data_IF_388765086265
#
_entry.id   IF_388765086265
#
_cell.length_a   1.000
_cell.length_b   1.000
_cell.length_c   1.000
_cell.angle_alpha   90.00
_cell.angle_beta   90.00
_cell.angle_gamma   90.00
#
_symmetry.space_group_name_H-M   'P 1'
#
loop_
_entity.id
_entity.type
_entity.pdbx_description
1 polymer ?
#
# COMPACT_ATOMS: atom_id res chain seq x y z
N UNK A 1 0.29 32.38 -28.19
CA UNK A 1 -0.07 31.52 -27.31
C UNK A 1 0.65 29.91 -27.60
N UNK A 2 1.33 29.34 -26.27
CA UNK A 2 1.88 27.87 -26.36
C UNK A 2 2.48 27.75 -24.74
N UNK A 3 1.92 28.09 -24.08
CA UNK A 3 1.99 27.81 -22.77
C UNK A 3 2.75 26.00 -22.65
N UNK A 4 3.81 25.79 -22.51
CA UNK A 4 4.21 24.10 -23.55
C UNK A 4 4.97 23.64 -21.90
N UNK A 5 3.89 23.46 -20.85
CA UNK A 5 3.53 22.47 -20.01
C UNK A 5 5.10 21.72 -19.10
N UNK A 6 5.36 22.01 -18.01
CA UNK A 6 6.59 21.94 -17.23
C UNK A 6 6.08 20.59 -16.71
N UNK A 7 5.17 19.79 -16.58
CA UNK A 7 4.54 18.68 -16.59
C UNK A 7 4.88 17.22 -17.22
N UNK A 8 5.47 18.06 -18.83
CA UNK A 8 5.92 16.84 -19.71
C UNK A 8 7.41 16.40 -19.53
N UNK A 9 7.98 17.46 -19.15
CA UNK A 9 9.54 17.58 -19.46
C UNK A 9 9.60 16.56 -17.88
N UNK A 10 9.05 16.88 -17.22
CA UNK A 10 9.13 15.90 -15.69
C UNK A 10 9.08 14.15 -15.77
N UNK A 11 7.71 14.27 -16.66
CA UNK A 11 7.43 12.88 -17.36
C UNK A 11 8.68 11.85 -17.72
N UNK A 12 8.93 12.75 -18.93
CA UNK A 12 10.10 12.68 -20.05
C UNK A 12 11.19 12.35 -19.51
N UNK A 13 11.97 13.16 -18.11
CA UNK A 13 13.26 12.63 -17.39
C UNK A 13 13.01 11.72 -16.62
N UNK A 14 11.84 11.37 -15.82
CA UNK A 14 11.85 9.75 -15.26
C UNK A 14 11.40 8.92 -16.26
N UNK A 15 11.43 8.79 -17.52
CA UNK A 15 11.25 7.56 -18.12
C UNK A 15 11.92 7.59 -18.89
N UNK A 16 12.99 8.76 -19.01
CA UNK A 16 14.57 8.22 -19.18
C UNK A 16 15.26 8.06 -18.29
N UNK A 17 15.61 8.14 -16.72
CA UNK A 17 16.43 7.77 -15.54
C UNK A 17 15.80 6.25 -14.95
N UNK A 18 14.53 5.87 -15.42
CA UNK A 18 14.33 4.29 -15.72
C UNK A 18 14.72 3.79 -16.54
N UNK A 19 15.05 4.36 -17.59
CA UNK A 19 15.44 2.96 -18.98
C UNK A 19 16.83 3.37 -19.02
N UNK A 20 17.37 3.98 -18.34
CA UNK A 20 19.24 3.88 -18.15
C UNK A 20 19.69 3.10 -17.17
N UNK A 21 18.90 2.34 -15.97
CA UNK A 21 19.45 1.94 -15.24
C UNK A 21 19.23 -0.08 -15.54
N UNK A 22 18.15 -0.23 -16.69
CA UNK A 22 17.99 -1.66 -16.61
C UNK A 22 18.53 -1.82 -18.48
N UNK A 23 19.53 -1.36 -19.53
CA UNK A 23 19.99 -1.54 -20.21
C UNK A 23 21.30 -2.16 -20.44
N UNK A 24 21.96 -3.43 -20.15
CA UNK A 24 22.69 -4.35 -20.31
C UNK A 24 22.48 -5.35 -21.35
N UNK A 25 22.19 -4.65 -22.78
CA UNK A 25 22.03 -5.13 -23.67
C UNK A 25 23.12 -6.47 -23.94
N UNK A 26 22.67 -7.81 -22.84
CA UNK A 26 23.45 -8.55 -23.26
C UNK A 26 23.12 -9.52 -24.55
N UNK A 27 23.66 -9.06 -25.58
CA UNK A 27 23.63 -9.91 -26.94
C UNK A 27 23.45 -11.39 -26.78
N UNK A 28 22.03 -11.86 -27.34
CA UNK A 28 21.29 -13.22 -26.36
C UNK A 28 22.04 -14.00 -27.92
N UNK A 29 23.25 -13.77 -28.33
CA UNK A 29 23.54 -15.08 -29.62
C UNK A 29 24.55 -15.94 -29.76
N UNK A 30 25.33 -15.23 -28.11
CA UNK A 30 26.55 -16.26 -28.05
C UNK A 30 26.42 -16.89 -26.42
N UNK A 31 25.60 -16.42 -26.05
CA UNK A 31 25.88 -16.47 -24.01
C UNK A 31 24.61 -17.90 -23.86
N UNK A 32 24.25 -18.46 -24.85
CA UNK A 32 23.50 -20.19 -24.30
C UNK A 32 23.91 -20.93 -23.91
N UNK A 33 25.07 -20.89 -24.43
CA UNK A 33 25.66 -22.63 -24.17
C UNK A 33 26.55 -22.19 -23.32
N UNK A 34 27.50 -21.54 -23.00
CA UNK A 34 28.56 -21.01 -21.92
C UNK A 34 27.47 -21.33 -20.46
N UNK A 35 26.02 -20.66 -20.41
CA UNK A 35 25.10 -20.22 -19.06
C UNK A 35 24.37 -22.16 -18.94
N UNK A 36 24.02 -22.76 -20.15
CA UNK A 36 23.73 -24.03 -19.68
C UNK A 36 24.51 -25.01 -19.43
N UNK A 37 26.06 -24.48 -20.01
CA UNK A 37 27.35 -25.65 -19.31
C UNK A 37 27.56 -24.98 -17.96
N UNK A 38 27.22 -23.61 -17.54
CA UNK A 38 27.81 -23.66 -16.14
C UNK A 38 26.32 -23.84 -15.32
N UNK A 39 25.20 -24.08 -15.68
CA UNK A 39 23.50 -24.60 -15.04
C UNK A 39 23.90 -26.32 -14.90
N UNK A 40 24.19 -26.69 -16.06
CA UNK A 40 25.17 -28.30 -16.00
C UNK A 40 26.15 -28.63 -14.85
N UNK A 41 26.95 -28.02 -14.80
CA UNK A 41 27.87 -28.27 -13.63
C UNK A 41 27.73 -27.93 -12.36
N UNK A 42 26.87 -26.74 -12.27
CA UNK A 42 26.26 -26.36 -11.09
C UNK A 42 25.04 -27.28 -10.31
N UNK A 43 23.65 -27.89 -11.07
CA UNK A 43 22.93 -28.75 -11.04
C UNK A 43 24.06 -30.61 -10.00
N UNK A 44 25.39 -30.51 -10.49
CA UNK A 44 26.36 -31.63 -9.76
C UNK A 44 26.67 -31.58 -8.78
N UNK A 45 26.51 -30.46 -8.29
CA UNK A 45 26.68 -29.88 -6.43
C UNK A 45 26.04 -30.17 -5.94
N UNK A 46 25.79 -31.17 -5.27
CA UNK A 46 24.85 -31.32 -3.71
C UNK A 46 24.89 -29.89 -3.20
N UNK A 47 25.42 -28.97 -3.32
CA UNK A 47 25.06 -27.69 -2.43
C UNK A 47 24.12 -26.46 -3.06
N UNK A 48 23.75 -27.21 -4.66
CA UNK A 48 23.03 -26.65 -4.88
C UNK A 48 21.26 -26.82 -4.30
N UNK A 49 20.44 -27.68 -3.96
CA UNK A 49 19.19 -27.95 -3.51
C UNK A 49 19.25 -27.17 -2.52
N UNK A 50 19.61 -26.81 -1.90
CA UNK A 50 20.50 -26.33 -0.68
C UNK A 50 19.94 -24.50 -1.04
N UNK A 51 21.07 -24.14 -2.28
CA UNK A 51 21.05 -22.84 -2.40
C UNK A 51 19.84 -22.51 -3.40
N UNK A 52 19.01 -23.84 -4.33
CA UNK A 52 18.08 -22.81 -4.90
C UNK A 52 17.02 -22.65 -4.47
N UNK A 53 16.90 -23.42 -3.00
CA UNK A 53 15.33 -23.24 -2.21
C UNK A 53 15.61 -22.12 -1.26
N UNK A 54 16.97 -21.88 -1.26
CA UNK A 54 17.42 -20.48 -0.39
C UNK A 54 17.27 -19.42 -0.99
N UNK A 55 17.20 -19.55 -3.07
CA UNK A 55 17.57 -18.41 -3.28
C UNK A 55 15.78 -18.12 -4.25
N UNK A 56 15.08 -19.78 -3.74
CA UNK A 56 13.33 -19.14 -4.25
C UNK A 56 12.81 -18.87 -2.86
N UNK A 57 13.06 -19.56 -1.82
CA UNK A 57 12.95 -18.61 -0.91
C UNK A 57 13.06 -17.29 -0.31
N UNK A 58 14.63 -17.09 -1.12
CA UNK A 58 14.59 -15.48 -0.96
C UNK A 58 13.96 -14.18 -1.97
N UNK A 59 13.47 -14.97 -3.04
CA UNK A 59 12.80 -14.34 -4.07
C UNK A 59 10.97 -14.36 -3.51
N UNK A 60 10.59 -15.67 -2.72
CA UNK A 60 9.26 -14.97 -2.38
C UNK A 60 9.22 -14.56 -1.19
N UNK A 61 10.21 -14.76 -0.41
CA UNK A 61 10.84 -13.35 0.70
C UNK A 61 10.60 -11.48 0.21
N UNK A 62 11.25 -11.51 -1.33
CA UNK A 62 11.30 -9.93 -1.60
C UNK A 62 9.90 -9.76 -2.16
N UNK A 63 9.32 -10.97 -3.01
CA UNK A 63 7.62 -10.41 -2.82
C UNK A 63 6.96 -10.02 -2.05
N UNK A 64 6.55 -10.87 -0.37
CA UNK A 64 5.95 -10.74 0.46
C UNK A 64 6.82 -9.25 0.91
N UNK A 65 7.60 -8.86 0.96
CA UNK A 65 8.12 -7.44 1.53
C UNK A 65 7.77 -6.52 0.44
N UNK A 66 7.54 -6.88 -0.86
CA UNK A 66 6.94 -5.89 -1.98
C UNK A 66 5.31 -5.76 -1.62
N UNK A 67 4.91 -6.79 -1.53
CA UNK A 67 3.24 -6.89 -1.15
C UNK A 67 3.03 -6.27 0.02
N UNK A 68 3.58 -6.29 0.71
CA UNK A 68 3.37 -5.62 2.24
C UNK A 68 4.14 -3.87 2.24
N UNK A 69 5.15 -3.28 1.80
CA UNK A 69 5.24 -2.15 1.04
C UNK A 69 4.30 -1.57 0.54
N UNK A 70 3.45 -2.48 -1.01
CA UNK A 70 2.67 -1.74 -1.41
C UNK A 70 1.24 -2.01 -0.59
N UNK A 71 0.88 -2.93 0.34
CA UNK A 71 -0.92 -2.68 1.03
C UNK A 71 -0.30 -1.32 2.34
N UNK A 72 0.97 -1.11 3.14
CA UNK A 72 1.34 0.00 3.62
C UNK A 72 1.20 1.14 2.97
N UNK A 73 1.71 1.27 1.83
CA UNK A 73 1.62 2.74 0.95
C UNK A 73 -0.01 2.73 0.63
N UNK A 74 -0.56 1.89 0.24
CA UNK A 74 -2.30 2.22 -0.22
C UNK A 74 -3.41 2.51 1.52
N UNK A 75 -2.56 1.98 2.28
CA UNK A 75 -2.83 2.39 3.54
C UNK A 75 -2.92 3.83 4.03
N UNK A 76 -1.62 3.76 4.06
CA UNK A 76 -1.66 5.91 4.18
C UNK A 76 -2.36 6.47 2.81
N UNK A 77 -1.80 6.16 1.42
CA UNK A 77 -2.57 7.00 0.58
C UNK A 77 -4.40 7.45 1.06
N UNK A 78 -4.94 5.98 1.43
CA UNK A 78 -6.22 6.08 1.62
C UNK A 78 -6.06 7.22 3.03
N UNK A 79 -5.61 7.38 4.09
CA UNK A 79 -6.06 8.03 5.26
C UNK A 79 -5.80 9.49 4.36
N UNK A 80 -4.57 9.42 3.74
CA UNK A 80 -4.51 11.01 2.71
C UNK A 80 -5.46 11.30 2.23
N UNK A 81 -5.81 10.72 1.18
CA UNK A 81 -6.94 10.90 0.59
C UNK A 81 -8.35 11.41 1.18
N UNK A 82 -8.66 10.28 2.31
CA UNK A 82 -10.31 10.82 3.40
C UNK A 82 -10.00 11.92 4.15
N UNK A 83 -8.48 12.48 4.53
CA UNK A 83 -8.11 13.55 5.45
C UNK A 83 -8.23 14.51 4.14
N UNK A 84 -7.37 14.57 3.02
CA UNK A 84 -7.79 15.59 1.90
C UNK A 84 -9.38 15.88 1.48
N UNK A 85 -10.38 14.74 1.55
CA UNK A 85 -11.63 15.29 1.55
C UNK A 85 -12.45 15.63 2.17
N UNK A 86 -11.88 15.33 3.66
CA UNK A 86 -12.87 16.26 4.76
C UNK A 86 -12.44 17.21 4.59
N UNK A 87 -10.84 17.76 4.53
CA UNK A 87 -10.87 19.33 4.74
C UNK A 87 -11.07 20.15 3.67
N UNK A 88 -11.43 19.46 2.06
CA UNK A 88 -11.99 20.03 0.84
C UNK A 88 -13.49 20.07 1.64
N UNK A 89 -14.15 19.22 1.32
CA UNK A 89 -15.58 19.50 2.37
C UNK A 89 -15.91 20.62 3.33
N UNK A 90 -14.41 21.06 4.58
CA UNK A 90 -14.35 21.89 4.84
C UNK A 90 -14.57 23.19 4.40
N UNK A 91 -13.42 22.90 3.48
CA UNK A 91 -12.89 24.48 2.43
C UNK A 91 -14.25 25.20 1.48
N UNK A 92 -15.09 24.08 1.05
CA UNK A 92 -16.03 23.95 0.21
C UNK A 92 -17.36 24.55 0.52
N UNK A 93 -17.24 24.50 2.48
CA UNK A 93 -18.40 25.09 3.02
C UNK A 93 -19.58 24.15 2.66
N UNK A 94 -19.56 23.30 2.39
CA UNK A 94 -20.58 22.09 2.03
C UNK A 94 -21.33 21.77 3.28
N UNK A 95 -21.97 22.64 4.17
CA UNK A 95 -22.26 22.89 5.35
C UNK A 95 -22.33 21.31 6.23
N UNK A 96 -21.35 20.81 6.80
CA UNK A 96 -20.94 20.10 7.60
C UNK A 96 -22.12 19.00 7.98
N UNK A 97 -22.76 18.15 7.26
CA UNK A 97 -24.20 17.39 7.36
C UNK A 97 -23.73 17.09 8.88
N UNK A 98 -24.29 17.97 9.91
CA UNK A 98 -24.42 17.88 11.11
C UNK A 98 -25.27 16.76 11.41
N UNK A 99 -24.67 15.28 11.82
CA UNK A 99 -24.90 14.46 12.42
C UNK A 99 -25.75 14.75 13.24
N UNK A 100 -27.21 14.02 13.10
CA UNK A 100 -28.56 14.71 13.24
C UNK A 100 -27.93 14.24 14.94
N UNK A 101 -27.95 15.36 16.19
CA UNK A 101 -27.47 14.89 17.40
C UNK A 101 -28.37 13.60 17.87
N UNK A 102 -27.55 12.85 18.31
CA UNK A 102 -28.31 11.88 18.41
C UNK A 102 -29.64 11.41 19.80
N UNK A 103 -29.52 12.39 19.86
CA UNK A 103 -30.65 12.70 21.03
C UNK A 103 -29.59 12.62 22.44
N UNK A 104 -30.65 12.68 23.20
CA UNK A 104 -29.65 12.35 24.58
C UNK A 104 -29.74 10.84 24.52
N UNK A 105 -28.53 10.06 24.58
CA UNK A 105 -28.47 8.95 24.40
C UNK A 105 -29.05 8.15 25.67
N UNK A 106 -30.07 7.44 25.21
CA UNK A 106 -30.73 6.31 25.98
C UNK A 106 -30.32 4.57 26.03
N UNK A 107 -30.28 4.11 27.68
CA UNK A 107 -30.27 2.79 27.37
C UNK A 107 -31.30 2.09 28.56
N UNK A 108 -31.30 1.22 28.56
CA UNK A 108 -32.07 0.09 29.19
C UNK A 108 -31.37 -0.30 30.50
N UNK A 109 -31.96 0.05 31.68
CA UNK A 109 -31.52 -0.60 32.63
C UNK A 109 -32.01 -1.28 33.91
N UNK A 110 -31.77 -2.58 34.00
CA UNK A 110 -32.64 -3.29 35.10
C UNK A 110 -31.78 -3.08 36.83
N UNK A 111 -32.95 -2.52 37.62
CA UNK A 111 -32.60 -2.40 39.01
C UNK A 111 -33.72 -3.16 39.97
N UNK A 112 -32.63 -4.52 40.42
CA UNK A 112 -34.04 -5.61 41.00
C UNK A 112 -34.77 -6.51 40.03
N UNK A 113 -36.31 -6.21 40.41
CA UNK A 113 -37.32 -6.80 39.54
C UNK A 113 -37.73 -5.16 38.85
N UNK A 114 -37.19 -4.33 38.89
CA UNK A 114 -37.93 -2.83 37.96
C UNK A 114 -37.07 -2.56 36.83
N UNK A 115 -37.12 -2.24 35.64
CA UNK A 115 -37.30 -2.43 34.34
C UNK A 115 -37.02 -0.80 34.19
N UNK A 116 -36.21 -0.12 33.87
CA UNK A 116 -36.52 1.17 32.80
C UNK A 116 -36.05 0.78 31.70
N UNK A 117 -36.85 1.38 31.01
CA UNK A 117 -36.67 0.89 29.04
C UNK A 117 -35.71 2.31 28.85
N UNK A 118 -35.84 3.42 29.12
CA UNK A 118 -35.11 4.45 28.70
C UNK A 118 -34.73 5.68 29.55
N UNK A 119 -33.30 4.91 29.95
CA UNK A 119 -32.53 5.98 31.10
C UNK A 119 -31.06 6.53 30.55
N UNK A 120 -31.05 7.90 31.03
CA UNK A 120 -30.08 8.81 30.29
C UNK A 120 -28.73 8.44 30.43
N UNK A 121 -27.98 8.14 29.66
CA UNK A 121 -26.75 8.16 29.87
C UNK A 121 -25.73 9.24 29.92
N UNK A 122 -25.57 9.61 30.79
CA UNK A 122 -24.52 10.72 30.93
C UNK A 122 -22.93 10.03 31.51
N UNK A 123 -22.14 10.66 30.13
CA UNK A 123 -20.73 10.06 30.24
C UNK A 123 -19.72 10.83 30.79
N UNK A 124 -20.56 12.05 31.53
CA UNK A 124 -19.24 12.70 32.28
C UNK A 124 -18.07 12.92 32.67
N UNK A 125 -17.43 13.83 32.53
CA UNK A 125 -15.83 13.72 32.03
C UNK A 125 -15.22 13.85 33.89
N UNK A 126 -14.52 13.22 34.39
CA UNK A 126 -13.97 13.23 35.63
C UNK A 126 -12.61 14.21 35.37
#
# INVERSE_FOLDING_TARGET
MASSNSKETNFKVIKLMGKEVFNNKLCRDKVKDKTLEILEVLKQVKINIPLLDMIKQMHAYAKFLKDLCIVKRMIKLSKKVFLTEQVSAIIENKAMVKYKNPGCPTISVKIKDSFVERALLDLGVV
#
